data_IF_630247737965
#
_entry.id   IF_630247737965
#
_cell.length_a   1.000
_cell.length_b   1.000
_cell.length_c   1.000
_cell.angle_alpha   90.00
_cell.angle_beta   90.00
_cell.angle_gamma   90.00
#
_symmetry.space_group_name_H-M   'P 1'
#
loop_
_entity.id
_entity.type
_entity.pdbx_description
1 polymer ?
#
# COMPACT_ATOMS: atom_id res chain seq x y z
N UNK A 1 -4.99 -22.41 -1.60
CA UNK A 1 -5.91 -21.16 -1.29
C UNK A 1 -4.44 -20.11 -0.38
N UNK A 2 -4.35 -19.14 -1.48
CA UNK A 2 -3.22 -18.45 -0.42
C UNK A 2 -3.67 -17.93 0.37
N UNK A 3 -3.04 -17.78 2.01
CA UNK A 3 -3.54 -17.01 2.83
C UNK A 3 -2.92 -15.56 3.14
N UNK A 4 -3.77 -14.82 2.31
CA UNK A 4 -3.22 -13.34 2.02
C UNK A 4 -4.15 -12.91 3.26
N UNK A 5 -3.40 -11.61 3.37
CA UNK A 5 -3.58 -10.73 4.96
C UNK A 5 -4.74 -9.45 4.04
N UNK A 6 -5.80 -9.50 4.91
CA UNK A 6 -6.21 -8.20 4.25
C UNK A 6 -6.36 -7.02 4.84
N UNK A 7 -5.92 -6.15 4.20
CA UNK A 7 -5.27 -5.01 4.29
C UNK A 7 -7.15 -4.09 4.50
N UNK A 8 -6.98 -3.25 5.61
CA UNK A 8 -8.24 -1.73 5.51
C UNK A 8 -7.65 -0.90 6.68
N UNK A 9 -8.44 0.49 5.93
CA UNK A 9 -8.18 1.74 6.67
C UNK A 9 -6.92 2.13 6.52
N UNK A 10 -6.32 2.37 7.68
CA UNK A 10 -5.18 3.05 7.96
C UNK A 10 -4.04 2.10 7.14
N UNK A 11 -4.03 0.87 7.30
CA UNK A 11 -3.02 0.20 7.07
C UNK A 11 -3.07 -0.46 5.64
N UNK A 12 -4.25 0.22 4.68
CA UNK A 12 -3.88 -0.16 3.25
C UNK A 12 -3.57 1.45 2.77
N UNK A 13 -3.73 2.43 3.42
CA UNK A 13 -3.32 3.77 3.61
C UNK A 13 -2.02 3.58 3.30
N UNK A 14 -1.18 3.41 4.69
CA UNK A 14 0.46 3.37 4.73
C UNK A 14 1.06 3.05 3.81
N UNK A 15 0.72 0.85 3.34
CA UNK A 15 0.94 0.49 2.55
C UNK A 15 1.51 0.94 1.23
N UNK A 16 0.26 1.99 0.74
CA UNK A 16 0.15 2.57 -0.45
C UNK A 16 1.03 3.63 -0.61
N UNK A 17 1.05 4.39 0.25
CA UNK A 17 1.86 5.74 0.56
C UNK A 17 3.36 5.41 0.73
N UNK A 18 3.91 4.65 1.31
CA UNK A 18 5.11 4.15 1.45
C UNK A 18 5.50 3.43 0.31
N UNK A 19 4.26 2.79 -0.52
CA UNK A 19 4.93 2.30 -1.65
C UNK A 19 5.14 3.84 -2.73
N UNK A 20 4.21 4.34 -2.83
CA UNK A 20 4.56 5.74 -3.69
C UNK A 20 5.67 6.64 -3.08
N UNK A 21 5.74 6.47 -1.88
CA UNK A 21 7.47 7.47 -1.44
C UNK A 21 8.60 6.61 -2.44
N UNK A 22 8.40 5.20 -2.52
CA UNK A 22 9.90 4.92 -2.53
C UNK A 22 9.57 4.39 -4.30
N UNK A 23 8.75 3.81 -5.12
CA UNK A 23 8.75 3.91 -6.65
C UNK A 23 7.94 5.09 -7.14
N UNK A 24 7.67 6.12 -6.86
CA UNK A 24 7.23 7.61 -7.36
C UNK A 24 5.52 7.16 -7.56
N UNK A 25 5.30 7.41 -9.05
CA UNK A 25 4.06 7.52 -9.58
C UNK A 25 3.59 6.07 -10.28
N UNK A 26 2.47 5.59 -9.62
CA UNK A 26 2.14 4.41 -9.95
C UNK A 26 0.49 4.71 -9.86
N UNK A 27 0.37 3.45 -10.90
CA UNK A 27 -1.57 3.22 -11.67
C UNK A 27 -1.84 2.49 -10.47
N UNK A 28 -3.38 2.36 -10.54
CA UNK A 28 -4.20 1.82 -9.61
C UNK A 28 -4.00 0.18 -9.78
N UNK A 29 -4.04 0.02 -11.09
CA UNK A 29 -3.07 -1.49 -11.56
C UNK A 29 -2.19 -2.10 -10.91
N UNK A 30 -0.78 -1.17 -10.79
CA UNK A 30 0.39 -1.60 -10.47
C UNK A 30 0.17 -1.76 -8.95
N UNK A 31 -0.81 -0.93 -8.28
CA UNK A 31 -0.54 -0.86 -6.65
C UNK A 31 -1.16 -2.09 -6.53
N UNK A 32 -2.15 -2.17 -7.82
CA UNK A 32 -3.27 -3.92 -6.94
C UNK A 32 -2.27 -4.74 -7.14
N UNK A 33 -1.61 -4.90 -8.25
CA UNK A 33 -0.79 -6.17 -8.17
C UNK A 33 0.33 -6.29 -7.48
N UNK A 34 0.78 -5.34 -6.99
CA UNK A 34 1.97 -5.05 -5.77
C UNK A 34 1.45 -5.29 -4.37
N UNK A 35 0.13 -5.07 -4.21
CA UNK A 35 -0.56 -5.85 -3.02
C UNK A 35 -0.55 -7.08 -3.01
N UNK A 36 -0.96 -7.55 -4.03
CA UNK A 36 -0.85 -8.91 -4.61
C UNK A 36 0.25 -9.55 -4.35
N UNK A 37 1.23 -9.34 -5.00
CA UNK A 37 2.98 -9.91 -5.21
C UNK A 37 3.10 -9.77 -3.41
N UNK A 38 2.60 -9.03 -2.82
CA UNK A 38 3.27 -8.79 -0.96
C UNK A 38 2.92 -9.52 -0.41
N UNK A 39 1.27 -10.35 -0.70
CA UNK A 39 0.57 -11.33 0.01
C UNK A 39 -0.79 -10.97 0.60
N UNK A 40 -1.13 -9.26 0.33
CA UNK A 40 -1.93 -8.66 0.68
C UNK A 40 -2.99 -8.69 -0.25
N UNK A 41 -3.99 -8.81 0.35
CA UNK A 41 -5.56 -8.34 0.28
C UNK A 41 -6.07 -7.33 0.70
N UNK A 42 -7.50 -6.87 -0.33
CA UNK A 42 -7.97 -5.59 0.54
C UNK A 42 -10.03 -6.24 -0.20
N UNK A 43 -10.97 -5.63 1.10
CA UNK A 43 -12.08 -5.72 1.20
C UNK A 43 -13.09 -5.77 -0.33
N UNK A 44 -13.65 -6.26 -1.41
CA UNK A 44 -14.30 -5.95 -2.24
C UNK A 44 -13.26 -5.44 -3.55
N UNK A 45 -13.70 -4.39 -4.40
CA UNK A 45 -13.04 -4.44 -5.56
C UNK A 45 -11.66 -3.56 -5.19
N UNK A 46 -10.71 -4.01 -5.71
CA UNK A 46 -9.30 -3.57 -5.61
C UNK A 46 -8.86 -2.31 -5.89
N UNK A 47 -9.34 -1.92 -7.28
CA UNK A 47 -9.55 -0.68 -7.95
C UNK A 47 -10.52 0.84 -7.15
N UNK A 48 -11.60 0.15 -6.17
CA UNK A 48 -12.09 0.97 -5.45
C UNK A 48 -11.86 1.59 -4.33
N UNK A 49 -11.17 -0.11 -3.76
CA UNK A 49 -10.71 0.50 -2.51
C UNK A 49 -9.18 0.90 -2.21
N UNK A 50 -8.47 0.76 -3.40
CA UNK A 50 -7.39 1.64 -3.35
C UNK A 50 -7.61 3.45 -3.89
N UNK A 51 -8.49 3.34 -4.71
CA UNK A 51 -9.18 4.92 -4.68
C UNK A 51 -9.27 5.48 -3.68
N UNK A 52 -10.40 5.34 -3.21
CA UNK A 52 -10.87 5.71 -1.93
C UNK A 52 -9.52 6.06 -1.01
N UNK A 53 -8.67 4.86 -0.40
CA UNK A 53 -7.65 4.84 0.15
C UNK A 53 -6.76 6.31 -0.12
N UNK A 54 -6.23 6.33 -1.28
CA UNK A 54 -5.41 7.36 -1.85
C UNK A 54 -6.44 8.61 -1.67
N UNK A 55 -7.58 8.91 -2.34
CA UNK A 55 -8.97 9.99 -1.49
C UNK A 55 -8.61 10.68 -0.18
N UNK A 56 -8.20 9.69 0.63
CA UNK A 56 -7.52 10.43 2.19
C UNK A 56 -6.82 10.84 2.22
N UNK A 57 -5.59 9.89 1.75
CA UNK A 57 -4.32 10.58 1.72
C UNK A 57 -3.87 11.57 0.75
N UNK A 58 -4.93 11.92 -0.18
CA UNK A 58 -4.59 13.40 -1.02
C UNK A 58 -5.27 14.20 0.11
N UNK A 59 -6.36 14.24 0.53
CA UNK A 59 -6.69 15.26 1.66
C UNK A 59 -5.91 15.69 3.07
N UNK A 60 -4.61 14.67 3.01
CA UNK A 60 -4.03 14.67 4.20
C UNK A 60 -2.42 15.46 3.33
N UNK A 61 -2.77 15.38 2.14
CA UNK A 61 -1.35 16.55 1.81
C UNK A 61 0.09 15.14 1.59
N UNK A 62 -0.19 13.79 1.64
CA UNK A 62 1.01 12.66 1.73
C UNK A 62 0.88 12.17 -0.24
N UNK A 63 -0.06 12.13 -0.55
CA UNK A 63 -0.02 12.01 -2.24
C UNK A 63 -0.78 12.66 -3.40
N UNK A 64 -0.31 12.89 -4.17
CA UNK A 64 -1.34 13.63 -5.30
C UNK A 64 -1.08 12.69 -6.39
N UNK A 65 -2.29 12.39 -7.37
CA UNK A 65 -3.26 12.66 -8.64
C UNK A 65 -2.21 12.43 -9.13
N UNK A 66 -1.50 12.21 -10.25
CA UNK A 66 -0.60 12.52 -11.27
C UNK A 66 -1.23 12.37 -13.16
N UNK A 67 -2.54 11.97 -12.91
CA UNK A 67 -3.13 11.54 -14.15
C UNK A 67 -4.27 10.68 -13.86
N UNK A 68 -5.30 10.31 -15.17
CA UNK A 68 -6.22 9.18 -14.97
C UNK A 68 -5.33 7.93 -14.07
N UNK A 69 -6.15 7.68 -13.03
CA UNK A 69 -5.76 6.15 -12.09
C UNK A 69 -4.57 5.80 -11.70
N UNK A 70 -3.83 6.99 -11.58
CA UNK A 70 -2.13 7.47 -11.35
C UNK A 70 -2.34 8.17 -10.48
N UNK A 71 -1.41 8.11 -9.64
CA UNK A 71 -0.92 8.60 -8.01
C UNK A 71 0.38 8.06 -7.67
N UNK A 72 1.09 9.53 -7.38
CA UNK A 72 2.56 9.81 -6.93
C UNK A 72 2.62 10.40 -5.40
N UNK A 73 3.85 10.39 -4.76
CA UNK A 73 4.10 11.20 -3.44
C UNK A 73 4.27 12.25 -3.75
N UNK A 74 3.44 13.34 -2.60
CA UNK A 74 3.05 15.15 -2.55
C UNK A 74 4.31 15.21 -2.56
N UNK A 75 5.70 14.66 -1.81
CA UNK A 75 6.68 14.98 -1.60
C UNK A 75 6.89 14.23 -0.71
N UNK A 76 8.41 14.82 0.11
CA UNK A 76 8.90 14.06 1.42
C UNK A 76 8.44 14.53 2.62
N UNK A 77 7.31 13.66 3.48
CA UNK A 77 6.46 14.09 4.48
C UNK A 77 7.35 13.81 5.76
N UNK A 78 6.94 14.65 6.81
CA UNK A 78 7.70 15.11 7.91
C UNK A 78 8.05 13.11 8.49
N UNK A 79 9.53 13.36 8.83
CA UNK A 79 10.31 12.50 9.26
C UNK A 79 9.02 11.29 10.34
N UNK A 80 8.55 12.36 11.54
CA UNK A 80 7.99 11.37 12.26
C UNK A 80 6.21 10.61 11.49
N UNK A 81 6.20 10.88 10.73
CA UNK A 81 4.77 10.65 9.99
C UNK A 81 5.74 9.10 8.81
N UNK A 82 6.98 9.62 8.06
CA UNK A 82 7.38 8.53 7.68
C UNK A 82 7.97 7.39 8.23
N UNK A 83 8.30 7.64 9.99
CA UNK A 83 8.95 6.64 10.43
C UNK A 83 7.51 6.15 10.94
N UNK A 84 6.56 6.16 11.40
CA UNK A 84 5.27 5.44 11.62
C UNK A 84 5.04 4.90 10.31
N UNK A 85 4.70 5.14 9.14
CA UNK A 85 4.46 4.61 7.97
C UNK A 85 5.00 3.35 7.97
N UNK A 86 6.50 3.64 8.22
CA UNK A 86 7.19 3.08 7.88
C UNK A 86 7.26 1.48 8.51
N UNK A 87 7.80 2.29 9.90
CA UNK A 87 7.35 1.04 10.87
C UNK A 87 6.44 0.32 10.83
N UNK A 88 4.97 0.77 10.55
CA UNK A 88 3.82 -0.04 10.08
C UNK A 88 3.99 -1.19 9.15
N UNK A 89 4.33 -0.37 8.19
CA UNK A 89 4.46 -1.17 7.00
C UNK A 89 5.72 -2.47 6.69
N UNK A 90 6.53 -2.42 7.42
CA UNK A 90 7.23 -3.73 8.04
C UNK A 90 6.68 -4.51 8.72
N UNK A 91 6.35 -4.30 9.77
CA UNK A 91 5.26 -5.49 10.62
C UNK A 91 4.41 -5.73 9.61
N UNK A 92 3.61 -5.21 9.22
CA UNK A 92 2.27 -5.77 7.73
C UNK A 92 3.00 -6.55 7.24
N UNK A 93 4.44 -6.21 6.51
CA UNK A 93 5.34 -7.30 5.73
C UNK A 93 5.63 -8.97 6.19
N UNK A 94 5.89 -8.75 7.78
CA UNK A 94 6.57 -9.67 8.16
C UNK A 94 5.14 -10.78 8.99
N UNK A 95 4.55 -10.19 9.18
CA UNK A 95 3.12 -11.28 9.82
C UNK A 95 2.43 -11.82 8.69
N UNK A 96 2.79 -11.05 6.96
CA UNK A 96 2.03 -11.12 5.84
C UNK A 96 2.86 -12.73 5.23
N UNK A 97 4.58 -12.51 5.61
CA UNK A 97 4.87 -13.27 5.32
C UNK A 97 5.15 -14.98 6.17
N UNK A 98 4.33 -14.73 7.59
CA UNK A 98 4.60 -15.92 8.53
C UNK A 98 2.67 -16.64 8.64
N UNK A 99 1.95 -15.68 7.58
CA UNK A 99 0.53 -16.57 7.10
C UNK A 99 0.96 -16.91 6.02
N UNK A 100 1.71 -16.83 4.79
CA UNK A 100 2.18 -17.08 3.67
C UNK A 100 3.75 -17.62 3.44
N UNK A 101 3.78 -18.94 3.90
CA UNK A 101 4.80 -19.69 4.52
C UNK A 101 5.57 -20.72 2.96
N UNK A 102 4.43 -20.49 1.94
CA UNK A 102 4.11 -21.36 0.52
C UNK A 102 5.85 -20.44 -0.24
N UNK A 103 6.31 -19.76 0.23
CA UNK A 103 7.13 -18.26 -0.81
C UNK A 103 8.69 -18.97 -0.27
N UNK A 104 9.23 -19.97 0.15
CA UNK A 104 10.60 -20.58 -0.09
C UNK A 104 10.73 -21.95 -0.74
N UNK A 105 11.56 -21.81 -1.88
CA UNK A 105 12.15 -22.50 -2.08
C UNK A 105 13.10 -23.73 -1.37
N UNK A 106 13.06 -24.63 -1.23
CA UNK A 106 14.05 -25.30 -0.27
C UNK A 106 15.82 -25.42 -1.18
#
# INVERSE_FOLDING_TARGET
MTNRRALRGIELRYVLTHYLLHHGTCSISELAAELESRGFSVAGRPSKAISDALRWERERGRVFRRGRGRYGPAGTPPRGTEYRIHQRVLALRAEAAQSNPSRYPT
#
